data_IF_475085080429
#
_entry.id   IF_475085080429
#
_cell.length_a   1.000
_cell.length_b   1.000
_cell.length_c   1.000
_cell.angle_alpha   90.00
_cell.angle_beta   90.00
_cell.angle_gamma   90.00
#
_symmetry.space_group_name_H-M   'P 1'
#
loop_
_entity.id
_entity.type
_entity.pdbx_description
1 polymer ?
#
# COMPACT_ATOMS: atom_id res chain seq x y z
N UNK A 1 1.22 1.65 -10.26
CA UNK A 1 0.57 1.38 -9.16
C UNK A 1 -0.49 1.85 -9.26
N UNK A 2 -2.08 0.79 -8.88
CA UNK A 2 -3.24 1.53 -8.75
C UNK A 2 -3.70 0.86 -7.46
N UNK A 3 -4.47 1.44 -6.64
CA UNK A 3 -4.88 0.77 -5.91
C UNK A 3 -6.17 0.22 -5.86
N UNK A 4 -6.36 -1.09 -5.97
CA UNK A 4 -7.81 -1.94 -6.42
C UNK A 4 -8.46 -1.75 -5.02
N UNK A 5 -7.69 -2.19 -4.19
CA UNK A 5 -8.36 -2.33 -3.18
C UNK A 5 -7.62 -2.10 -1.64
N UNK A 6 -8.49 -1.71 -0.30
CA UNK A 6 -7.93 -0.90 0.90
C UNK A 6 -8.91 -1.68 1.75
N UNK A 7 -8.92 -2.32 2.47
CA UNK A 7 -9.73 -2.65 3.64
C UNK A 7 -9.28 -2.53 5.09
N UNK A 8 -10.20 -2.06 6.11
CA UNK A 8 -9.77 -2.12 6.86
C UNK A 8 -11.58 -2.68 8.28
N UNK A 9 -11.46 -4.01 8.49
CA UNK A 9 -12.95 -4.93 9.13
C UNK A 9 -12.97 -4.04 10.15
N UNK A 10 -12.00 -4.07 11.03
CA UNK A 10 -12.38 -3.97 12.64
C UNK A 10 -13.18 -2.14 12.20
N UNK A 11 -13.01 -1.54 11.40
CA UNK A 11 -14.04 -0.54 11.53
C UNK A 11 -15.46 -0.65 11.59
N UNK A 12 -15.70 -1.73 10.88
CA UNK A 12 -17.19 -1.57 10.50
C UNK A 12 -17.86 -2.61 12.64
N UNK A 13 -16.46 -2.69 13.70
CA UNK A 13 -16.87 -3.77 14.34
C UNK A 13 -16.83 -2.87 15.74
N UNK A 14 -17.58 -3.28 16.97
CA UNK A 14 -17.11 -2.95 18.24
C UNK A 14 -16.43 -2.84 18.69
N UNK A 15 -15.61 -4.11 18.68
CA UNK A 15 -14.45 -4.45 19.46
C UNK A 15 -12.89 -4.32 17.86
N UNK A 16 -13.59 -4.00 17.44
CA UNK A 16 -12.72 -3.73 16.32
C UNK A 16 -10.67 -3.37 16.32
N UNK A 17 -10.74 -3.18 17.78
CA UNK A 17 -9.36 -2.73 18.19
C UNK A 17 -9.07 -3.91 18.37
N UNK A 18 -9.48 -4.72 18.82
CA UNK A 18 -8.63 -6.11 19.46
C UNK A 18 -8.43 -6.87 18.33
N UNK A 19 -8.58 -6.94 17.25
CA UNK A 19 -8.41 -7.70 16.04
C UNK A 19 -8.20 -6.65 15.19
N UNK A 20 -7.04 -5.73 15.08
CA UNK A 20 -7.56 -4.65 14.11
C UNK A 20 -6.27 -5.39 13.26
N UNK A 21 -7.11 -4.90 11.74
CA UNK A 21 -6.03 -5.23 10.14
C UNK A 21 -6.27 -4.29 9.63
N UNK A 22 -5.42 -4.33 8.47
CA UNK A 22 -5.33 -3.85 7.11
C UNK A 22 -4.67 -4.06 6.43
N UNK A 23 -6.08 -4.53 5.30
CA UNK A 23 -5.28 -5.34 4.00
C UNK A 23 -5.50 -4.72 2.74
N UNK A 24 -4.78 -4.71 2.11
CA UNK A 24 -4.60 -4.10 0.62
C UNK A 24 -4.11 -5.18 -0.77
N UNK A 25 -5.03 -4.58 -1.56
CA UNK A 25 -4.42 -4.75 -2.83
C UNK A 25 -3.91 -3.54 -4.24
N UNK A 26 -3.12 -3.59 -4.39
CA UNK A 26 -2.03 -2.48 -5.09
C UNK A 26 -1.40 -2.97 -6.78
N UNK A 27 -2.15 -2.99 -7.60
CA UNK A 27 -1.50 -2.67 -9.30
C UNK A 27 -0.46 -2.42 -9.31
N UNK A 28 1.19 -3.30 -9.60
CA UNK A 28 1.85 -2.72 -10.62
C UNK A 28 2.06 -2.98 -11.63
N UNK A 29 2.53 -2.03 -12.46
CA UNK A 29 2.36 -1.84 -14.25
C UNK A 29 3.41 -1.56 -14.87
N UNK A 30 4.45 -2.23 -15.64
CA UNK A 30 5.10 -1.88 -16.32
C UNK A 30 4.61 -1.67 -17.26
N UNK A 31 4.54 -0.41 -17.82
CA UNK A 31 4.34 -0.07 -19.49
C UNK A 31 5.60 0.18 -20.19
N UNK A 32 6.31 0.20 -20.00
CA UNK A 32 7.48 0.03 -20.75
C UNK A 32 7.24 -1.57 -21.59
N UNK A 33 7.23 -1.51 -23.08
CA UNK A 33 7.55 -2.37 -23.97
C UNK A 33 8.71 -3.24 -24.00
N UNK A 34 9.80 -2.48 -23.37
CA UNK A 34 11.66 -2.67 -23.69
C UNK A 34 12.10 -3.31 -22.63
N UNK A 35 11.95 -2.20 -21.44
CA UNK A 35 12.64 -2.17 -20.34
C UNK A 35 11.99 -3.37 -19.48
N UNK A 36 12.62 -4.06 -18.58
CA UNK A 36 12.46 -5.25 -17.37
C UNK A 36 12.57 -4.41 -16.45
N UNK A 37 12.23 -4.64 -15.29
CA UNK A 37 12.15 -4.01 -13.93
C UNK A 37 12.54 -4.81 -12.88
N UNK A 38 14.01 -5.41 -12.12
CA UNK A 38 14.02 -5.85 -10.50
C UNK A 38 13.90 -5.14 -10.07
N UNK A 39 12.87 -5.67 -8.82
CA UNK A 39 12.44 -5.10 -7.73
C UNK A 39 13.73 -6.26 -6.64
N UNK A 40 14.53 -5.92 -6.23
CA UNK A 40 15.32 -6.26 -5.29
C UNK A 40 14.88 -6.30 -3.80
N UNK A 41 14.06 -5.32 -3.57
CA UNK A 41 13.32 -5.32 -2.49
C UNK A 41 11.80 -4.38 -2.11
N UNK A 42 10.86 -4.91 -1.38
CA UNK A 42 9.60 -3.76 -1.27
C UNK A 42 9.29 -4.28 0.10
N UNK A 43 8.91 -2.88 0.24
CA UNK A 43 8.65 -2.34 2.28
C UNK A 43 6.51 -2.07 1.48
N UNK A 44 5.81 -2.19 2.36
CA UNK A 44 4.73 -1.18 2.50
C UNK A 44 4.88 -0.52 3.81
N UNK A 45 4.41 0.70 3.89
CA UNK A 45 4.28 1.51 4.86
C UNK A 45 2.62 2.05 5.11
N UNK A 46 1.66 2.10 6.27
CA UNK A 46 0.47 2.22 6.25
C UNK A 46 0.80 3.50 7.52
N UNK A 47 0.06 4.81 6.83
CA UNK A 47 0.32 6.02 7.62
C UNK A 47 -1.17 6.24 8.25
N UNK A 48 -1.62 6.84 8.98
CA UNK A 48 -2.37 7.71 9.52
C UNK A 48 -2.28 9.05 9.97
N UNK A 49 -3.02 10.21 9.52
CA UNK A 49 -2.46 11.45 9.68
C UNK A 49 -0.66 11.88 9.89
N UNK A 50 -0.16 11.28 8.80
CA UNK A 50 1.05 10.86 8.64
C UNK A 50 1.95 10.46 10.17
N UNK A 51 1.54 10.16 10.77
CA UNK A 51 2.04 9.09 11.67
C UNK A 51 2.13 7.56 11.01
N UNK A 52 3.55 7.09 11.13
CA UNK A 52 3.16 5.53 10.75
C UNK A 52 2.09 4.38 11.78
N UNK A 53 1.70 3.73 11.30
CA UNK A 53 0.81 2.91 12.05
C UNK A 53 0.98 1.09 11.66
N UNK A 54 2.20 1.16 10.79
CA UNK A 54 2.75 -0.39 10.10
C UNK A 54 3.13 0.03 8.76
N UNK A 55 3.98 -1.26 9.08
CA UNK A 55 5.05 -1.66 7.94
C UNK A 55 5.89 -3.05 8.24
N UNK A 56 5.84 -3.76 6.87
CA UNK A 56 6.23 -4.97 6.54
C UNK A 56 6.59 -4.88 5.20
N UNK A 57 8.00 -6.05 4.77
CA UNK A 57 8.41 -6.61 3.59
C UNK A 57 7.02 -7.01 3.05
N UNK A 58 6.70 -6.92 1.47
CA UNK A 58 5.43 -7.07 0.53
C UNK A 58 5.73 -8.06 -0.27
N UNK A 59 6.90 -8.23 -0.59
CA UNK A 59 7.11 -9.12 -1.86
C UNK A 59 8.53 -9.80 -1.95
N UNK A 60 8.83 -11.34 -1.99
CA UNK A 60 10.43 -11.60 -2.20
C UNK A 60 10.71 -10.93 -3.74
N UNK A 61 12.22 -10.54 -3.91
CA UNK A 61 12.80 -10.08 -5.04
C UNK A 61 12.42 -10.71 -6.27
N UNK A 62 11.39 -10.14 -7.41
CA UNK A 62 11.21 -10.48 -8.20
C UNK A 62 12.01 -9.96 -9.47
N UNK A 63 11.40 -10.16 -10.84
CA UNK A 63 11.53 -9.62 -12.06
C UNK A 63 10.33 -9.38 -13.03
N UNK A 64 10.01 -7.89 -12.88
CA UNK A 64 8.85 -7.49 -13.74
C UNK A 64 8.77 -7.38 -15.73
N UNK A 65 8.79 -8.35 -15.96
CA UNK A 65 8.77 -8.75 -17.62
C UNK A 65 8.49 -6.96 -18.08
N UNK A 66 8.62 -6.68 -19.20
CA UNK A 66 8.05 -5.65 -20.27
C UNK A 66 6.26 -5.97 -20.51
N UNK A 67 5.58 -4.82 -19.89
CA UNK A 67 3.88 -4.94 -20.09
C UNK A 67 3.32 -5.91 -19.68
N UNK A 68 4.32 -5.83 -18.40
CA UNK A 68 3.47 -7.73 -17.20
C UNK A 68 3.31 -6.20 -15.91
N UNK A 69 1.73 -7.20 -15.36
CA UNK A 69 1.38 -6.65 -14.20
C UNK A 69 1.67 -7.46 -13.11
N UNK A 70 2.23 -6.87 -12.07
CA UNK A 70 1.93 -7.88 -10.68
C UNK A 70 1.05 -6.63 -9.61
N UNK A 71 0.42 -8.60 -8.84
CA UNK A 71 -0.53 -7.92 -8.13
C UNK A 71 0.70 -8.04 -6.61
N UNK A 72 0.33 -6.85 -6.08
CA UNK A 72 0.80 -6.62 -4.55
C UNK A 72 0.03 -6.43 -3.58
N UNK A 73 -0.45 -7.57 -2.99
CA UNK A 73 -0.96 -8.03 -1.77
C UNK A 73 -0.47 -8.48 -0.50
N UNK A 74 -1.21 -7.80 0.55
CA UNK A 74 -0.82 -7.55 1.79
C UNK A 74 -1.81 -7.71 3.29
N UNK A 75 -1.67 -8.09 4.02
CA UNK A 75 -2.45 -7.82 5.28
C UNK A 75 -1.32 -7.84 6.72
N UNK A 76 -1.40 -6.69 7.17
CA UNK A 76 -0.99 -6.05 8.15
C UNK A 76 -1.98 -6.73 9.73
N UNK A 77 -1.45 -6.82 10.61
CA UNK A 77 -1.89 -7.43 11.78
C UNK A 77 -1.64 -6.91 13.34
N UNK A 78 -1.68 -7.67 14.27
CA UNK A 78 -0.87 -7.38 15.18
C UNK A 78 0.68 -7.32 15.45
N UNK A 79 1.24 -7.92 14.55
CA UNK A 79 2.72 -8.01 14.72
C UNK A 79 3.48 -6.47 13.25
N UNK A 80 2.15 -6.37 12.60
CA UNK A 80 2.86 -4.99 11.96
C UNK A 80 2.16 -4.10 11.98
N UNK A 81 1.29 -4.09 12.77
CA UNK A 81 0.67 -3.04 12.67
C UNK A 81 0.90 -2.28 14.06
N UNK A 82 1.00 -0.80 14.45
CA UNK A 82 1.41 -0.60 15.55
C UNK A 82 0.20 0.89 16.21
N UNK A 83 -1.20 0.10 16.48
CA UNK A 83 -2.27 0.88 16.89
C UNK A 83 -2.47 0.87 17.78
N UNK A 84 -2.89 2.14 18.69
CA UNK A 84 -2.85 1.65 20.36
C UNK A 84 -4.20 2.27 20.28
N UNK A 85 -5.13 2.18 21.60
CA UNK A 85 -6.33 2.83 22.21
C UNK A 85 -6.75 4.08 21.47
N UNK A 86 -5.90 4.92 21.84
CA UNK A 86 -6.34 6.76 21.12
C UNK A 86 -5.91 6.23 20.28
N UNK A 87 -5.19 5.95 18.79
CA UNK A 87 -5.28 5.79 17.25
C UNK A 87 -6.44 5.43 17.21
N UNK A 88 -7.13 4.40 17.90
CA UNK A 88 -8.15 3.65 17.63
C UNK A 88 -9.62 4.32 17.56
N UNK A 89 -9.52 5.48 18.88
CA UNK A 89 -10.12 6.26 19.14
C UNK A 89 -10.28 7.49 17.71
N UNK A 90 -9.44 7.82 17.44
CA UNK A 90 -9.38 8.54 16.55
C UNK A 90 -9.84 7.98 14.74
N UNK A 91 -9.62 6.81 14.41
CA UNK A 91 -10.40 6.21 13.48
C UNK A 91 -11.58 5.86 13.97
N UNK A 92 -12.51 5.86 14.70
CA UNK A 92 -13.43 5.94 15.18
C UNK A 92 -14.33 6.92 14.97
N UNK A 93 -14.02 8.38 15.76
CA UNK A 93 -14.41 9.25 15.46
C UNK A 93 -14.35 10.04 13.94
N UNK A 94 -13.23 9.76 13.05
CA UNK A 94 -13.18 10.06 11.60
C UNK A 94 -14.17 9.03 10.67
N UNK A 95 -14.82 7.98 11.62
CA UNK A 95 -15.43 7.22 10.93
C UNK A 95 -17.29 7.51 10.69
N UNK A 96 -17.61 8.26 12.35
CA UNK A 96 -18.46 9.25 12.26
C UNK A 96 -18.59 10.40 11.81
N UNK A 97 -17.43 11.02 11.28
CA UNK A 97 -17.45 12.15 9.71
C UNK A 97 -17.90 11.52 8.32
N UNK A 98 -17.69 10.27 8.20
CA UNK A 98 -18.38 9.20 7.08
C UNK A 98 -17.35 8.50 6.65
N UNK A 99 -15.78 8.95 6.88
CA UNK A 99 -15.03 8.42 6.12
C UNK A 99 -13.43 8.26 6.70
N UNK A 100 -12.56 7.26 6.75
CA UNK A 100 -11.29 6.97 7.38
C UNK A 100 -10.15 7.77 6.11
N UNK A 101 -9.43 8.63 6.60
CA UNK A 101 -7.93 8.33 5.01
C UNK A 101 -6.85 7.73 6.26
N UNK A 102 -6.38 7.03 5.01
CA UNK A 102 -5.14 6.42 5.15
C UNK A 102 -3.93 6.75 3.88
N UNK A 103 -2.66 6.36 4.13
CA UNK A 103 -1.93 6.68 3.22
C UNK A 103 -1.00 5.14 3.32
N UNK A 104 -1.31 4.18 2.32
CA UNK A 104 -0.22 3.45 2.09
C UNK A 104 1.03 3.73 1.09
N UNK A 105 2.05 3.48 1.52
CA UNK A 105 3.67 4.07 1.20
C UNK A 105 4.08 2.94 0.80
N UNK A 106 4.61 2.34 -0.86
CA UNK A 106 5.52 1.50 -1.40
C UNK A 106 7.18 2.15 -1.29
N UNK A 107 8.04 1.28 -1.03
CA UNK A 107 9.10 1.85 -0.78
C UNK A 107 9.43 0.72 -1.89
N UNK A 108 10.21 0.80 -2.85
CA UNK A 108 11.22 -0.48 -3.33
C UNK A 108 12.83 -0.18 -4.07
N UNK A 109 13.95 -0.78 -3.70
CA UNK A 109 14.73 -1.16 -4.27
C UNK A 109 15.16 -1.51 -5.65
N UNK A 110 14.79 -1.11 -6.99
CA UNK A 110 15.04 -1.14 -7.84
C UNK A 110 15.98 -1.05 -9.07
N UNK A 111 16.05 -2.10 -9.98
CA UNK A 111 17.38 -2.26 -11.36
C UNK A 111 16.63 -2.05 -12.49
N UNK A 112 16.68 -1.51 -13.65
CA UNK A 112 16.24 -1.33 -14.95
C UNK A 112 16.91 -2.12 -15.54
N UNK A 113 16.51 -2.96 -16.53
CA UNK A 113 16.84 -4.20 -17.32
C UNK A 113 17.09 -3.31 -18.60
N UNK A 114 17.40 -2.81 -18.86
CA UNK A 114 17.77 -2.33 -20.64
C UNK A 114 18.99 -3.20 -21.24
N UNK A 115 17.78 -4.28 -22.30
CA UNK A 115 18.78 -5.25 -23.30
C UNK A 115 19.47 -6.27 -22.54
N UNK A 116 21.09 -6.10 -22.51
CA UNK A 116 21.90 -7.12 -21.76
C UNK A 116 22.41 -6.79 -20.29
N UNK A 117 22.09 -5.55 -20.28
CA UNK A 117 22.73 -4.64 -19.00
C UNK A 117 21.65 -4.10 -17.82
N UNK A 118 22.12 -4.11 -16.39
CA UNK A 118 21.05 -3.76 -15.59
C UNK A 118 21.65 -2.27 -14.79
N UNK A 119 20.60 -1.29 -14.96
CA UNK A 119 21.10 -0.28 -14.62
C UNK A 119 21.52 -0.23 -12.87
N UNK A 120 22.44 0.96 -12.09
CA UNK A 120 22.27 0.77 -11.10
C UNK A 120 21.13 0.65 -10.17
N UNK A 121 21.04 0.43 -9.18
CA UNK A 121 19.75 0.23 -7.82
C UNK A 121 19.36 1.69 -7.77
N UNK A 122 17.82 2.35 -7.75
CA UNK A 122 17.07 3.14 -7.98
C UNK A 122 16.33 3.09 -6.74
N UNK A 123 16.17 3.88 -6.01
CA UNK A 123 14.75 3.93 -4.94
C UNK A 123 13.53 4.06 -5.15
N UNK A 124 12.39 3.56 -5.71
CA UNK A 124 10.76 3.59 -5.95
C UNK A 124 10.47 4.35 -5.05
N UNK A 125 9.82 5.20 -4.79
CA UNK A 125 8.91 5.54 -3.78
C UNK A 125 7.16 5.52 -4.38
N UNK A 126 5.81 4.78 -3.74
CA UNK A 126 5.09 5.27 -4.75
C UNK A 126 4.13 5.39 -3.23
N UNK A 127 3.11 6.56 -3.20
CA UNK A 127 2.08 6.75 -2.14
C UNK A 127 1.08 6.64 -2.93
N UNK A 128 -0.02 5.97 -1.83
CA UNK A 128 -1.28 6.24 -2.13
C UNK A 128 -2.19 6.42 -1.18
N UNK A 129 -2.88 7.62 -1.33
CA UNK A 129 -3.84 7.92 -0.88
C UNK A 129 -5.38 7.29 -1.13
N UNK A 130 -6.00 6.34 0.25
CA UNK A 130 -6.99 6.13 0.54
C UNK A 130 -8.31 6.20 1.10
N UNK A 131 -9.46 6.62 1.43
CA UNK A 131 -10.60 7.03 1.88
C UNK A 131 -11.32 5.45 1.95
N UNK A 132 -11.36 5.18 2.86
CA UNK A 132 -12.28 3.93 3.46
C UNK A 132 -13.63 4.50 3.91
N UNK A 133 -15.14 4.03 4.00
CA UNK A 133 -16.24 4.11 4.09
C UNK A 133 -16.31 3.52 5.91
N UNK A 134 -17.62 3.24 6.31
CA UNK A 134 -17.93 2.89 7.54
C UNK A 134 -18.08 1.62 8.03
N UNK A 135 -17.88 0.59 6.75
CA UNK A 135 -18.17 -0.24 6.92
C UNK A 135 -16.03 -0.84 6.82
N UNK A 136 -15.40 -0.08 6.62
CA UNK A 136 -14.02 -0.40 6.51
C UNK A 136 -13.61 -0.76 4.87
N UNK A 137 -14.35 -0.61 4.15
CA UNK A 137 -14.19 -0.73 2.79
C UNK A 137 -13.24 0.67 1.48
N UNK A 138 -12.49 0.29 0.93
CA UNK A 138 -12.36 1.35 0.05
C UNK A 138 -12.98 2.06 -0.64
N UNK A 139 -13.66 3.41 -0.49
CA UNK A 139 -14.87 4.00 -1.27
C UNK A 139 -14.65 3.86 -3.00
N UNK A 140 -15.65 4.20 -3.75
CA UNK A 140 -16.05 3.19 -4.84
C UNK A 140 -15.00 4.91 -5.79
N UNK A 141 -14.83 5.87 -5.36
CA UNK A 141 -13.97 7.17 -6.05
C UNK A 141 -12.83 6.55 -5.91
N UNK A 142 -11.86 6.38 -5.17
CA UNK A 142 -10.62 5.68 -4.86
C UNK A 142 -10.09 4.39 -5.20
N UNK A 143 -10.95 3.68 -5.41
CA UNK A 143 -10.82 2.39 -6.53
C UNK A 143 -9.98 2.65 -7.56
N UNK A 144 -9.28 1.84 -7.74
CA UNK A 144 -8.63 2.30 -9.04
C UNK A 144 -7.42 3.45 -9.29
N UNK A 145 -7.63 4.38 -8.45
CA UNK A 145 -7.21 5.36 -8.59
C UNK A 145 -5.05 5.17 -8.61
N UNK A 146 -4.83 5.61 -9.91
CA UNK A 146 -3.52 6.06 -9.65
C UNK A 146 -2.68 6.86 -8.49
N UNK A 147 -1.35 5.98 -7.91
CA UNK A 147 -0.69 5.92 -7.12
C UNK A 147 0.22 6.85 -7.78
N UNK A 148 0.71 8.05 -7.02
CA UNK A 148 1.69 9.18 -7.52
C UNK A 148 3.35 8.27 -6.83
N UNK A 149 4.13 8.46 -8.13
CA UNK A 149 5.65 7.74 -8.15
C UNK A 149 6.55 7.91 -8.00
N UNK A 150 7.94 8.65 -7.45
CA UNK A 150 9.00 8.97 -7.59
C UNK A 150 10.32 8.43 -7.23
N UNK A 151 11.35 8.87 -7.87
CA UNK A 151 12.48 8.15 -7.49
C UNK A 151 13.27 9.27 -6.65
N UNK A 152 14.33 8.61 -5.98
CA UNK A 152 15.37 9.25 -4.77
C UNK A 152 16.59 8.61 -5.54
#
# INVERSE_FOLDING_TARGET
>A
FHIVDFIVPGLSQPSGFENAQITFNVTDRNSNPHIGIYYDSMVGSVFYKDQLIGSAPLMDPFYQEPKTTTIVYSTFGAATLTVNSNRWKEFMDARQQGTVIFRLEITSVIRFKVTTWDTKHHKLHVNCDVAVGPDGTILPTWRNKKCPVYFS
#
